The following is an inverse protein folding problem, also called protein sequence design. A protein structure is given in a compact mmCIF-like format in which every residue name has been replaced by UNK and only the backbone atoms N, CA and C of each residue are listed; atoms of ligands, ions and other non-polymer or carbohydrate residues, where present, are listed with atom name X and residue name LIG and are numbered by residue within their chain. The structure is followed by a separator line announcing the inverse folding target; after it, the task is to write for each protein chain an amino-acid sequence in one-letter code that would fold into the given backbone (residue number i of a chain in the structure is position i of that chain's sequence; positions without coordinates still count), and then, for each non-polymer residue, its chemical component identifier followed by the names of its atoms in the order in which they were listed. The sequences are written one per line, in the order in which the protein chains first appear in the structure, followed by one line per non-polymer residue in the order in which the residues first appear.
data_IF_019363791753
#
_entry.id   IF_019363791753
#
_cell.length_a   1.000
_cell.length_b   1.000
_cell.length_c   1.000
_cell.angle_alpha   90.00
_cell.angle_beta   90.00
_cell.angle_gamma   90.00
#
_symmetry.space_group_name_H-M   'P 1'
#
loop_
_entity.id
_entity.type
_entity.pdbx_description
1 polymer ?
#
# COMPACT_ATOMS: atom_id res chain seq x y z
N UNK A 1 14.59 -7.75 6.27
CA UNK A 1 13.46 -8.26 5.54
C UNK A 1 12.75 -6.73 5.08
N UNK A 2 12.82 -6.39 3.90
CA UNK A 2 11.96 -4.91 4.10
C UNK A 2 10.41 -4.72 3.84
N UNK A 3 9.72 -6.13 3.34
CA UNK A 3 8.67 -6.84 2.97
C UNK A 3 7.98 -7.94 3.38
N UNK A 4 6.80 -8.45 3.48
CA UNK A 4 6.03 -9.68 3.58
C UNK A 4 4.81 -9.40 2.20
N UNK A 5 4.87 -10.12 1.04
CA UNK A 5 3.66 -10.26 0.11
C UNK A 5 2.61 -11.72 0.55
N UNK A 6 1.16 -10.88 0.71
CA UNK A 6 0.28 -12.19 0.30
C UNK A 6 -0.75 -12.29 -0.49
N UNK A 7 -1.04 -12.58 -1.19
CA UNK A 7 -1.53 -12.89 -2.75
C UNK A 7 -2.88 -13.73 -2.49
N UNK A 8 -3.38 -13.68 -1.09
CA UNK A 8 -4.69 -14.80 -1.04
C UNK A 8 -5.60 -13.49 -1.42
N UNK A 9 -6.62 -14.01 -1.30
CA UNK A 9 -8.07 -13.45 -1.27
C UNK A 9 -8.56 -12.94 0.05
N UNK A 10 -8.91 -12.04 1.01
CA UNK A 10 -10.04 -11.96 1.85
C UNK A 10 -10.71 -12.68 2.16
N UNK A 11 -10.98 -13.63 3.43
CA UNK A 11 -12.23 -13.84 3.92
C UNK A 11 -13.13 -12.95 4.23
N UNK A 12 -14.43 -12.40 3.75
CA UNK A 12 -15.23 -11.87 3.92
C UNK A 12 -15.69 -11.09 5.66
N UNK A 13 -15.19 -9.85 6.02
CA UNK A 13 -14.78 -9.05 6.99
C UNK A 13 -13.37 -9.25 7.42
N UNK A 14 -12.13 -10.12 6.63
CA UNK A 14 -11.29 -9.88 7.27
C UNK A 14 -10.38 -8.56 6.38
N UNK A 15 -9.28 -8.24 7.32
CA UNK A 15 -8.52 -7.53 6.32
C UNK A 15 -7.35 -8.45 6.21
N UNK A 16 -6.60 -8.27 5.46
CA UNK A 16 -5.66 -9.35 4.50
C UNK A 16 -4.11 -8.37 4.39
N UNK A 17 -3.54 -8.35 4.93
CA UNK A 17 -1.84 -7.59 5.06
C UNK A 17 -1.17 -8.07 3.31
N UNK A 18 -1.22 -7.38 2.62
CA UNK A 18 -1.04 -7.81 1.30
C UNK A 18 0.39 -7.41 0.76
N UNK A 19 1.40 -5.93 1.71
CA UNK A 19 2.29 -5.44 1.91
C UNK A 19 2.80 -4.46 3.33
N UNK A 20 4.24 -4.86 3.56
CA UNK A 20 4.47 -4.32 4.99
C UNK A 20 5.70 -3.83 4.32
N UNK A 21 6.06 -2.29 4.81
CA UNK A 21 7.51 -1.69 4.54
C UNK A 21 8.07 -1.32 5.16
N UNK A 22 9.30 -1.64 5.96
CA UNK A 22 10.08 -1.11 7.33
C UNK A 22 10.81 -0.05 6.87
N UNK A 23 10.69 1.13 7.04
CA UNK A 23 11.62 2.56 6.36
C UNK A 23 13.05 2.73 7.07
N UNK A 24 12.67 2.15 8.40
CA UNK A 24 14.06 2.99 9.42
C UNK A 24 15.38 2.74 9.16
N UNK A 25 16.04 2.20 8.24
CA UNK A 25 17.57 1.78 7.72
C UNK A 25 17.96 2.52 6.33
N UNK A 26 18.89 3.19 5.96
CA UNK A 26 19.17 3.47 4.93
C UNK A 26 18.75 4.47 3.55
N UNK A 27 18.07 5.43 4.03
CA UNK A 27 17.37 6.64 3.10
C UNK A 27 18.32 7.52 3.48
N UNK A 28 18.98 7.95 2.65
CA UNK A 28 20.44 9.23 3.21
C UNK A 28 19.71 10.55 2.58
N UNK A 29 20.26 11.75 2.92
CA UNK A 29 19.46 12.84 2.66
C UNK A 29 20.13 13.42 1.07
N UNK A 30 19.27 13.18 -0.29
CA UNK A 30 19.37 14.01 -1.02
C UNK A 30 19.08 12.63 -2.45
N UNK A 31 18.64 11.37 -2.11
CA UNK A 31 18.58 10.27 -2.74
C UNK A 31 16.93 10.07 -2.52
N UNK A 32 16.47 9.77 -3.81
CA UNK A 32 15.35 8.88 -4.08
C UNK A 32 15.14 7.55 -4.02
N UNK A 33 13.80 7.03 -3.29
CA UNK A 33 14.53 5.83 -3.92
C UNK A 33 13.13 4.91 -4.23
N UNK A 34 12.66 4.31 -5.28
CA UNK A 34 11.30 4.08 -5.81
C UNK A 34 11.33 2.42 -5.86
N UNK A 35 10.14 2.28 -4.62
CA UNK A 35 9.90 1.14 -4.94
C UNK A 35 8.51 0.88 -5.31
N UNK A 36 8.45 -0.82 -6.12
CA UNK A 36 6.98 -0.98 -7.01
C UNK A 36 6.65 -2.28 -6.89
N UNK A 37 5.60 -2.44 -6.43
CA UNK A 37 5.29 -4.03 -6.00
C UNK A 37 4.12 -4.44 -6.91
N UNK A 38 4.19 -5.10 -7.45
CA UNK A 38 2.63 -5.95 -8.66
C UNK A 38 2.28 -7.16 -8.03
N UNK A 39 1.10 -7.23 -7.84
CA UNK A 39 0.44 -8.39 -7.81
C UNK A 39 -0.68 -8.68 -8.09
N UNK A 40 -1.44 -9.39 -8.59
CA UNK A 40 -3.14 -9.88 -8.99
C UNK A 40 -3.98 -10.35 -8.50
N UNK A 41 -5.30 -9.99 -8.00
CA UNK A 41 -5.84 -10.11 -6.99
C UNK A 41 -7.27 -10.30 -7.58
N UNK A 42 -7.81 -11.56 -7.56
CA UNK A 42 -9.14 -11.71 -8.31
C UNK A 42 -9.21 -11.25 -9.42
N UNK A 43 -8.21 -11.91 -10.32
CA UNK A 43 -7.89 -11.09 -11.96
C UNK A 43 -7.82 -10.19 -11.83
N UNK A 44 -7.80 -9.07 -11.11
CA UNK A 44 -7.33 -7.62 -11.35
C UNK A 44 -5.77 -7.26 -10.80
N UNK A 45 -5.37 -6.49 -11.76
CA UNK A 45 -3.96 -6.31 -11.96
C UNK A 45 -3.45 -4.86 -10.45
N UNK A 46 -2.90 -5.36 -9.53
CA UNK A 46 -2.95 -3.88 -8.97
C UNK A 46 -0.82 -3.77 -8.42
N UNK A 47 -0.92 -2.52 -8.65
CA UNK A 47 0.61 -1.89 -8.53
C UNK A 47 0.16 -0.54 -7.51
N UNK A 48 1.43 -1.07 -6.68
CA UNK A 48 1.92 0.19 -5.28
C UNK A 48 3.35 0.69 -5.76
N UNK A 49 3.32 1.72 -5.28
CA UNK A 49 4.14 2.77 -5.75
C UNK A 49 4.44 3.30 -4.89
N UNK A 50 6.03 3.28 -4.04
CA UNK A 50 6.04 4.25 -3.13
C UNK A 50 7.07 5.35 -3.83
N UNK A 51 7.73 6.35 -3.47
CA UNK A 51 8.62 7.17 -3.70
C UNK A 51 8.98 7.54 -2.14
N UNK A 52 10.17 7.29 -1.52
CA UNK A 52 11.30 8.33 -0.50
C UNK A 52 11.98 9.12 -0.84
N UNK A 53 12.58 10.06 -0.35
CA UNK A 53 13.35 11.05 -0.77
C UNK A 53 14.20 11.59 0.74
N UNK A 54 15.15 10.81 0.95
CA UNK A 54 15.64 11.51 2.38
C UNK A 54 16.14 13.05 2.18
N UNK A 55 16.11 13.50 3.31
CA UNK A 55 16.37 14.80 3.86
C UNK A 55 16.84 14.60 5.14
N UNK A 56 17.96 15.89 5.80
CA UNK A 56 18.75 15.94 6.83
C UNK A 56 18.20 15.73 7.73
N UNK A 57 16.84 15.38 8.10
CA UNK A 57 16.25 15.26 9.17
C UNK A 57 14.88 13.80 9.03
N UNK A 58 15.26 13.49 7.80
CA UNK A 58 14.13 12.49 7.89
C UNK A 58 14.05 11.96 6.68
N UNK A 59 12.40 11.56 6.08
CA UNK A 59 12.51 11.28 4.59
C UNK A 59 10.98 12.50 4.00
N UNK A 60 10.70 12.49 3.02
CA UNK A 60 9.12 13.13 2.29
C UNK A 60 9.34 11.35 1.35
N UNK A 61 7.72 11.55 1.43
CA UNK A 61 6.96 10.53 0.74
C UNK A 61 6.10 10.29 -0.19
N UNK A 62 6.34 10.18 -1.29
CA UNK A 62 5.07 9.71 -2.15
C UNK A 62 4.39 8.51 -2.66
N UNK A 63 3.41 8.19 -2.19
CA UNK A 63 2.73 6.88 -2.77
C UNK A 63 1.57 6.91 -4.00
N UNK A 64 1.62 5.91 -4.63
CA UNK A 64 0.06 5.34 -5.64
C UNK A 64 -0.02 4.11 -5.11
N UNK A 65 -1.62 3.76 -5.34
CA UNK A 65 -2.23 2.41 -5.56
C UNK A 65 -3.41 2.43 -6.98
N UNK A 66 -2.92 1.66 -7.89
CA UNK A 66 -3.72 1.27 -8.64
C UNK A 66 -4.24 -0.02 -8.65
N UNK A 67 -5.69 -0.40 -8.80
CA UNK A 67 -6.38 -1.44 -8.66
C UNK A 67 -7.07 -1.39 -10.14
N UNK A 68 -6.41 -2.00 -11.44
CA UNK A 68 -7.30 -1.80 -12.68
C UNK A 68 -7.28 -0.36 -12.79
N UNK A 69 -8.84 -0.13 -13.22
CA UNK A 69 -8.82 1.43 -13.71
C UNK A 69 -8.92 2.27 -12.51
N UNK A 70 -8.94 2.18 -11.05
CA UNK A 70 -8.87 2.91 -9.96
C UNK A 70 -7.71 3.47 -9.39
N UNK A 71 -7.34 4.28 -9.51
CA UNK A 71 -6.24 4.75 -9.31
C UNK A 71 -6.03 6.27 -8.21
N UNK A 72 -5.19 6.25 -7.27
CA UNK A 72 -5.04 7.00 -5.78
C UNK A 72 -3.56 7.33 -5.71
N UNK A 73 -3.59 8.36 -5.09
CA UNK A 73 -2.15 8.95 -4.88
C UNK A 73 -2.07 9.91 -3.94
N UNK A 74 -0.49 10.27 -3.22
CA UNK A 74 -0.89 11.04 -2.37
C UNK A 74 1.01 11.79 -2.34
N UNK A 75 1.11 12.84 -1.36
CA UNK A 75 2.97 13.57 -0.71
C UNK A 75 2.31 13.36 0.56
N UNK A 76 3.12 13.26 1.51
CA UNK A 76 3.66 13.63 2.49
C UNK A 76 2.15 13.69 3.55
N UNK A 77 1.65 12.77 3.68
CA UNK A 77 0.22 12.38 4.56
C UNK A 77 0.40 10.72 5.61
N UNK A 78 0.03 11.10 6.95
CA UNK A 78 -0.19 9.96 7.46
C UNK A 78 -1.61 9.49 7.44
N UNK A 79 -2.16 10.50 6.65
CA UNK A 79 -3.75 9.82 6.63
C UNK A 79 -3.80 8.80 5.95
N UNK A 80 -4.83 7.51 5.85
CA UNK A 80 -4.97 6.23 5.71
C UNK A 80 -5.42 6.56 4.12
N UNK A 81 -5.67 5.72 3.74
CA UNK A 81 -6.65 6.04 1.69
C UNK A 81 -6.70 4.57 1.43
N UNK A 82 -8.34 4.57 1.02
CA UNK A 82 -8.61 3.55 0.82
C UNK A 82 -9.22 3.65 -1.40
N UNK A 83 -8.92 2.59 -2.01
CA UNK A 83 -9.27 2.46 -3.22
C UNK A 83 -10.38 1.24 -2.68
N UNK A 84 -11.53 1.34 -4.12
CA UNK A 84 -12.30 0.14 -4.30
C UNK A 84 -12.12 -0.53 -5.77
N UNK A 85 -11.97 -1.10 -5.93
CA UNK A 85 -12.28 -1.83 -7.25
C UNK A 85 -13.27 -3.38 -6.97
N UNK A 86 -13.75 -3.81 -8.75
CA UNK A 86 -14.77 -4.85 -8.74
C UNK A 86 -13.37 -5.70 -9.33
N UNK A 87 -13.21 -7.06 -8.76
CA UNK A 87 -12.58 -8.26 -9.01
C UNK A 87 -13.60 -8.95 -9.82
N UNK A 88 -12.55 -9.56 -10.79
CA UNK A 88 -13.21 -10.73 -11.87
C UNK A 88 -14.29 -11.45 -11.54
N UNK A 89 -14.66 -11.92 -10.41
CA UNK A 89 -15.77 -12.73 -9.79
C UNK A 89 -16.96 -11.80 -9.75
N UNK A 90 -16.79 -10.29 -9.81
CA UNK A 90 -17.96 -9.43 -9.40
C UNK A 90 -17.78 -9.32 -7.68
N UNK A 91 -17.10 -9.63 -6.81
CA UNK A 91 -16.76 -9.72 -5.55
C UNK A 91 -16.39 -7.88 -5.62
N UNK A 92 -16.46 -6.97 -4.60
CA UNK A 92 -15.87 -5.94 -4.09
C UNK A 92 -14.73 -5.97 -3.19
N UNK A 93 -13.23 -5.62 -3.52
CA UNK A 93 -12.47 -5.15 -2.71
C UNK A 93 -12.66 -3.58 -2.57
N UNK A 94 -11.77 -3.55 -1.28
CA UNK A 94 -10.84 -2.70 -0.50
C UNK A 94 -9.81 -2.47 -0.25
N UNK A 95 -8.33 -1.71 -0.87
CA UNK A 95 -7.22 -1.81 -0.83
C UNK A 95 -7.61 -0.64 -0.12
N UNK A 96 -6.77 -0.28 1.10
CA UNK A 96 -6.10 0.19 2.04
C UNK A 96 -5.26 -0.04 2.54
N UNK A 97 -4.20 1.71 2.51
CA UNK A 97 -2.99 1.61 2.92
C UNK A 97 -2.74 2.40 4.73
N UNK A 98 -2.57 1.48 5.68
CA UNK A 98 -2.15 2.51 6.82
C UNK A 98 -0.44 2.92 7.35
N UNK A 99 -0.25 3.74 7.42
CA UNK A 99 0.93 4.70 8.15
C UNK A 99 1.21 4.15 9.41
N UNK A 100 2.01 3.82 10.08
CA UNK A 100 1.98 3.59 11.56
C UNK A 100 3.44 4.74 11.76
N UNK A 101 3.06 5.53 12.84
CA UNK A 101 4.21 6.44 13.13
C UNK A 101 4.64 5.81 15.00
N UNK A 102 6.00 6.31 14.60
CA UNK A 102 6.73 5.60 15.45
C UNK A 102 7.32 7.44 16.44
N UNK A 103 6.50 8.00 17.48
CA UNK A 103 6.94 9.16 17.20
C UNK A 103 6.26 10.37 16.19
N UNK A 104 7.43 10.84 16.12
CA UNK A 104 7.62 11.86 14.57
C UNK A 104 8.15 11.64 13.49
N UNK A 105 8.53 9.64 13.69
CA UNK A 105 9.51 9.05 12.66
C UNK A 105 8.21 8.25 11.91
N UNK A 106 8.35 8.03 10.50
CA UNK A 106 7.19 7.08 9.77
C UNK A 106 8.38 5.92 9.96
N UNK A 107 7.40 4.51 10.80
CA UNK A 107 8.19 3.40 11.06
C UNK A 107 7.52 2.47 10.12
N UNK A 108 6.43 2.41 10.09
CA UNK A 108 6.01 1.69 8.45
C UNK A 108 4.87 1.58 7.90
N UNK A 109 4.88 1.23 6.38
CA UNK A 109 3.63 1.54 6.18
C UNK A 109 3.15 0.01 5.62
N UNK A 110 1.98 -0.34 5.50
CA UNK A 110 0.79 -1.43 6.00
C UNK A 110 -0.21 -1.45 4.69
N UNK A 111 -0.63 -2.05 3.32
CA UNK A 111 -1.17 -2.27 2.67
C UNK A 111 -2.31 -3.49 2.72
N UNK A 112 -3.47 -3.42 3.24
CA UNK A 112 -4.22 -4.42 3.47
C UNK A 112 -5.81 -4.31 2.55
N UNK A 113 -5.62 -5.41 2.20
CA UNK A 113 -6.84 -6.05 1.41
C UNK A 113 -8.58 -6.24 2.04
N UNK A 114 -9.31 -5.58 1.91
CA UNK A 114 -10.62 -6.23 2.66
C UNK A 114 -11.56 -6.69 1.57
N UNK A 115 -12.17 -7.43 1.99
CA UNK A 115 -13.64 -8.00 0.80
C UNK A 115 -14.95 -7.07 1.61
N UNK A 116 -14.95 -6.26 0.71
CA UNK A 116 -16.46 -5.61 1.31
C UNK A 116 -17.53 -6.19 0.76
N UNK A 117 -17.99 -6.86 -0.46
CA UNK A 117 -18.60 -7.10 -0.80
C UNK A 117 -18.33 -8.71 -1.55
N UNK A 118 -19.29 -9.95 -1.73
CA UNK A 118 -19.11 -11.22 -1.94
C UNK A 118 -19.52 -11.18 -3.89
N UNK A 119 -19.00 -12.12 -4.87
CA UNK A 119 -19.94 -12.55 -5.82
C UNK A 119 -21.19 -12.88 -5.51
N UNK A 120 -22.01 -12.96 -6.57
CA UNK A 120 -23.61 -13.26 -6.03
C UNK A 120 -23.72 -14.76 -6.95
#
# INVERSE_FOLDING_TARGET
MWGSLSTSAPNAGAATQVLGFNRDIGITPGHTWTFTTAFTLDGVNILLQEQLTGTNTGSKMSQSMTAGNATTGFQDTASSKTINFTGASGAEYALTWNLTLDGKVYYSIQYTVSLVKPAY
#
